data_IF_776065470778
#
_entry.id   IF_776065470778
#
_cell.length_a   1.000
_cell.length_b   1.000
_cell.length_c   1.000
_cell.angle_alpha   90.00
_cell.angle_beta   90.00
_cell.angle_gamma   90.00
#
_symmetry.space_group_name_H-M   'P 1'
#
loop_
_entity.id
_entity.type
_entity.pdbx_description
1 polymer ?
#
# COMPACT_ATOMS: atom_id res chain seq x y z
N UNK A 1 1.18 -20.26 -8.23
CA UNK A 1 0.81 -19.32 -9.14
C UNK A 1 -0.25 -18.97 -8.74
N UNK A 2 -1.27 -19.21 -7.99
CA UNK A 2 -2.43 -18.27 -7.74
C UNK A 2 -2.45 -16.82 -7.00
N UNK A 3 -1.45 -16.74 -6.09
CA UNK A 3 -0.46 -15.36 -5.72
C UNK A 3 -0.02 -14.49 -6.67
N UNK A 4 0.93 -15.00 -7.93
CA UNK A 4 1.11 -13.85 -9.12
C UNK A 4 -0.07 -12.71 -9.44
N UNK A 5 -1.04 -13.93 -9.67
CA UNK A 5 -2.63 -13.16 -10.35
C UNK A 5 -3.21 -12.53 -9.14
N UNK A 6 -2.87 -12.54 -7.89
CA UNK A 6 -3.53 -11.73 -7.08
C UNK A 6 -2.41 -10.54 -6.74
N UNK A 7 -1.44 -10.54 -7.19
CA UNK A 7 -0.39 -9.78 -6.76
C UNK A 7 -0.41 -8.79 -7.99
N UNK A 8 -0.78 -8.80 -9.25
CA UNK A 8 -0.81 -8.38 -10.65
C UNK A 8 -2.73 -7.66 -10.56
N UNK A 9 -3.45 -8.19 -10.13
CA UNK A 9 -4.74 -7.38 -9.82
C UNK A 9 -4.35 -6.30 -8.85
N UNK A 10 -3.74 -6.89 -7.64
CA UNK A 10 -3.52 -5.38 -6.47
C UNK A 10 -2.79 -4.97 -7.13
N UNK A 11 -2.07 -4.52 -8.04
CA UNK A 11 -1.19 -3.54 -8.61
C UNK A 11 -2.22 -2.81 -9.70
N UNK A 12 -2.80 -3.66 -10.29
CA UNK A 12 -3.82 -2.66 -11.15
C UNK A 12 -4.92 -1.90 -10.37
N UNK A 13 -5.47 -2.60 -8.86
CA UNK A 13 -6.65 -1.88 -8.19
C UNK A 13 -5.08 -0.17 -7.18
N UNK A 14 -4.35 -0.76 -7.03
CA UNK A 14 -3.61 0.55 -6.16
C UNK A 14 -3.16 1.71 -7.00
N UNK A 15 -2.98 1.10 -8.63
CA UNK A 15 -2.85 2.54 -9.40
C UNK A 15 -3.81 3.40 -9.86
N UNK A 16 -5.49 2.57 -10.05
CA UNK A 16 -6.15 2.98 -10.33
C UNK A 16 -7.17 3.95 -9.37
N UNK A 17 -6.69 3.02 -7.63
CA UNK A 17 -7.09 3.83 -6.39
C UNK A 17 -5.94 5.21 -6.49
N UNK A 18 -5.58 5.43 -6.61
CA UNK A 18 -4.54 6.12 -6.59
C UNK A 18 -5.06 7.45 -7.87
N UNK A 19 -4.89 7.03 -8.94
CA UNK A 19 -5.51 7.99 -9.84
C UNK A 19 -6.63 8.54 -9.30
N UNK A 20 -7.82 8.09 -9.34
CA UNK A 20 -9.25 8.36 -8.92
C UNK A 20 -9.15 9.11 -7.60
N UNK A 21 -8.34 8.79 -5.97
CA UNK A 21 -8.05 9.37 -5.37
C UNK A 21 -7.47 10.95 -5.48
N UNK A 22 -6.70 10.38 -6.08
CA UNK A 22 -6.29 12.05 -6.59
C UNK A 22 -7.45 12.57 -7.48
N UNK A 23 -7.86 12.35 -8.21
CA UNK A 23 -8.90 13.36 -9.31
C UNK A 23 -10.03 13.56 -7.76
N UNK A 24 -10.51 12.95 -7.16
CA UNK A 24 -11.22 13.39 -6.40
C UNK A 24 -11.00 14.05 -5.43
N UNK A 25 -9.66 14.61 -5.26
CA UNK A 25 -9.00 14.98 -4.25
C UNK A 25 -8.92 16.33 -4.67
N UNK A 26 -8.51 16.69 -5.98
CA UNK A 26 -8.53 17.90 -6.71
C UNK A 26 -9.98 19.06 -6.73
N UNK A 27 -11.09 18.02 -6.67
CA UNK A 27 -12.12 18.63 -6.45
C UNK A 27 -13.10 19.37 -5.30
N UNK A 28 -12.66 18.28 -4.03
CA UNK A 28 -14.04 17.73 -2.81
C UNK A 28 -12.34 18.46 -1.64
N UNK A 29 -11.20 18.14 -1.56
CA UNK A 29 -10.25 18.19 -0.99
C UNK A 29 -9.76 17.09 -0.52
N UNK A 30 -8.52 17.48 0.12
CA UNK A 30 -7.75 16.16 0.52
C UNK A 30 -8.57 15.34 1.63
N UNK A 31 -9.13 15.95 2.22
CA UNK A 31 -9.63 15.25 4.18
C UNK A 31 -11.19 14.60 3.82
N UNK A 32 -11.59 15.44 2.94
CA UNK A 32 -12.86 14.63 1.91
C UNK A 32 -13.16 13.64 1.38
N UNK A 33 -12.39 13.46 0.78
CA UNK A 33 -11.72 12.32 -0.15
C UNK A 33 -11.65 11.27 0.76
N UNK A 34 -10.14 11.47 1.60
CA UNK A 34 -9.96 10.22 2.12
C UNK A 34 -10.65 9.68 3.41
N UNK A 35 -11.76 10.55 4.08
CA UNK A 35 -13.32 10.46 4.60
C UNK A 35 -13.93 9.30 3.72
N UNK A 36 -14.33 9.83 2.74
CA UNK A 36 -15.40 9.41 1.67
C UNK A 36 -14.86 7.76 0.97
N UNK A 37 -13.66 8.06 0.77
CA UNK A 37 -13.12 6.58 0.27
C UNK A 37 -12.91 5.23 1.61
N UNK A 38 -12.15 6.16 2.30
CA UNK A 38 -12.25 5.12 3.77
C UNK A 38 -13.87 4.77 3.84
N UNK A 39 -14.94 5.47 4.11
CA UNK A 39 -16.42 4.91 4.12
C UNK A 39 -17.15 4.25 2.93
N UNK A 40 -16.40 4.13 1.81
CA UNK A 40 -17.16 3.70 0.67
C UNK A 40 -16.78 2.11 1.06
N UNK A 41 -15.24 2.02 1.39
CA UNK A 41 -14.49 1.14 1.48
C UNK A 41 -14.89 0.07 2.79
N UNK A 42 -15.55 0.26 3.81
CA UNK A 42 -15.68 0.65 4.91
C UNK A 42 -17.01 -0.39 4.73
N UNK A 43 -18.42 0.43 4.15
CA UNK A 43 -19.37 -0.32 3.54
C UNK A 43 -19.70 -1.63 2.69
N UNK A 44 -18.29 -1.15 1.85
CA UNK A 44 -18.28 -2.75 1.09
C UNK A 44 -17.69 -3.69 1.62
N UNK A 45 -16.68 -3.54 2.51
CA UNK A 45 -16.13 -4.78 3.30
C UNK A 45 -17.34 -5.19 4.32
N UNK A 46 -17.72 -4.12 4.75
CA UNK A 46 -19.02 -4.66 5.82
C UNK A 46 -20.45 -5.69 5.17
N UNK A 47 -20.45 -5.46 3.97
CA UNK A 47 -21.60 -6.00 3.43
C UNK A 47 -20.69 -7.32 2.99
N UNK A 48 -19.57 -7.74 2.73
CA UNK A 48 -18.54 -8.56 2.17
C UNK A 48 -18.61 -9.51 3.31
N UNK A 49 -18.63 -9.14 4.57
CA UNK A 49 -18.36 -9.42 5.43
C UNK A 49 -19.92 -10.21 6.71
N UNK A 50 -20.66 -9.59 6.26
CA UNK A 50 -22.12 -10.14 6.46
C UNK A 50 -22.72 -11.34 5.07
N UNK A 51 -21.80 -11.83 3.91
CA UNK A 51 -22.40 -12.66 3.26
C UNK A 51 -21.58 -14.20 3.59
N UNK A 52 -20.33 -13.78 3.52
CA UNK A 52 -18.83 -14.45 3.41
C UNK A 52 -17.75 -14.42 4.42
N UNK A 53 -18.55 -13.33 5.71
CA UNK A 53 -17.19 -13.20 6.88
C UNK A 53 -17.46 -14.68 7.16
N UNK A 54 -15.96 -15.06 7.98
CA UNK A 54 -15.73 -16.80 8.51
C UNK A 54 -15.18 -15.94 10.07
N UNK A 55 -14.86 -14.78 10.22
CA UNK A 55 -14.64 -14.32 11.77
C UNK A 55 -14.86 -14.09 12.84
N UNK A 56 -14.88 -13.57 14.21
CA UNK A 56 -15.29 -12.99 15.19
C UNK A 56 -14.63 -12.10 15.77
N UNK A 57 -15.74 -10.66 15.94
CA UNK A 57 -15.28 -9.75 16.87
C UNK A 57 -14.80 -9.57 17.81
N UNK A 58 -15.60 -10.90 18.34
CA UNK A 58 -15.26 -11.24 20.04
C UNK A 58 -13.67 -11.23 20.26
N UNK A 59 -13.09 -11.72 19.58
CA UNK A 59 -11.34 -11.81 19.45
C UNK A 59 -10.85 -10.39 19.84
N UNK A 60 -11.35 -9.45 19.16
CA UNK A 60 -10.59 -8.29 18.67
C UNK A 60 -9.63 -7.59 20.04
N UNK A 61 -9.84 -7.98 21.37
CA UNK A 61 -9.68 -7.97 22.71
C UNK A 61 -8.32 -8.33 22.34
N UNK A 62 -8.14 -9.41 21.58
CA UNK A 62 -6.69 -10.99 21.60
C UNK A 62 -5.50 -10.43 20.72
N UNK A 63 -5.96 -9.22 19.84
CA UNK A 63 -4.85 -8.82 18.87
C UNK A 63 -4.19 -7.79 19.32
N UNK A 64 -2.54 -7.90 18.66
CA UNK A 64 -2.31 -6.83 19.24
C UNK A 64 -2.57 -5.15 18.80
N UNK A 65 -2.47 -4.29 19.84
CA UNK A 65 -3.30 -2.90 19.48
C UNK A 65 -2.48 -1.99 17.99
N UNK A 66 -1.33 -2.59 17.76
CA UNK A 66 -0.57 -1.69 17.01
C UNK A 66 -1.43 -2.12 15.53
N UNK A 67 -2.10 -3.55 15.50
CA UNK A 67 -2.57 -4.14 14.18
C UNK A 67 -3.88 -3.24 13.91
N UNK A 68 -4.50 -3.25 14.85
CA UNK A 68 -5.52 -2.37 15.28
C UNK A 68 -5.36 -0.20 14.39
N UNK A 69 -4.44 -0.25 14.31
CA UNK A 69 -3.59 0.86 14.06
C UNK A 69 -3.54 1.13 12.31
N UNK A 70 -3.93 -0.27 11.42
CA UNK A 70 -4.34 -0.49 9.88
C UNK A 70 -4.92 0.79 9.13
N UNK A 71 -5.63 0.71 9.71
CA UNK A 71 -7.09 2.03 9.50
C UNK A 71 -6.62 3.26 9.09
N UNK A 72 -5.64 3.45 10.84
CA UNK A 72 -4.87 4.99 10.19
C UNK A 72 -3.66 5.01 9.42
N UNK A 73 -3.22 3.92 9.33
CA UNK A 73 -2.02 3.59 8.69
C UNK A 73 -2.44 3.97 7.15
N UNK A 74 -4.01 3.30 6.42
CA UNK A 74 -4.87 3.58 5.06
C UNK A 74 -4.64 5.54 5.14
N UNK A 75 -4.97 6.05 5.78
CA UNK A 75 -5.23 7.34 5.64
C UNK A 75 -4.30 8.08 5.23
N UNK A 76 -3.00 7.90 6.38
CA UNK A 76 -1.59 8.45 6.41
C UNK A 76 -1.29 7.86 4.62
N UNK A 77 -1.08 6.40 4.25
CA UNK A 77 -0.96 6.27 2.85
C UNK A 77 -1.60 7.00 1.69
N UNK A 78 -2.76 7.41 1.95
CA UNK A 78 -3.34 7.82 0.86
C UNK A 78 -2.94 9.42 0.72
N UNK A 79 -2.81 9.84 2.06
CA UNK A 79 -1.95 11.63 2.17
C UNK A 79 -0.62 11.54 1.38
N UNK A 80 0.22 10.69 1.99
CA UNK A 80 1.56 10.73 0.97
C UNK A 80 1.34 10.45 -0.38
N UNK A 81 0.13 9.59 -0.89
CA UNK A 81 0.45 8.93 -1.98
C UNK A 81 -0.11 10.28 -3.43
N UNK A 82 -1.22 10.90 -3.15
CA UNK A 82 -1.98 11.69 -3.43
C UNK A 82 -1.05 13.00 -3.41
N UNK A 83 -0.46 13.43 -2.27
CA UNK A 83 0.57 14.24 -2.37
C UNK A 83 2.11 14.01 -3.79
N UNK A 84 2.60 13.02 -3.07
CA UNK A 84 3.42 12.36 -4.29
C UNK A 84 2.92 12.48 -5.76
N UNK A 85 1.81 12.39 -6.00
CA UNK A 85 1.29 12.27 -7.21
C UNK A 85 0.68 13.51 -7.96
N UNK A 86 0.29 14.81 -7.24
CA UNK A 86 0.34 15.95 -6.96
C UNK A 86 2.02 16.12 -7.86
N UNK A 87 3.00 16.09 -6.97
CA UNK A 87 4.39 16.61 -6.99
C UNK A 87 5.38 15.95 -7.74
N UNK A 88 4.90 14.91 -8.24
CA UNK A 88 5.98 14.12 -9.05
C UNK A 88 5.27 13.43 -10.25
N UNK A 89 3.56 13.32 -10.67
CA UNK A 89 3.32 12.56 -11.23
C UNK A 89 2.67 11.19 -10.77
N UNK A 90 1.98 11.05 -11.34
CA UNK A 90 1.32 9.19 -11.29
C UNK A 90 2.88 7.87 -11.15
N UNK A 91 3.24 8.56 -12.33
CA UNK A 91 4.22 7.36 -12.47
C UNK A 91 5.34 6.96 -11.66
N UNK A 92 6.20 8.50 -11.20
CA UNK A 92 7.21 8.71 -10.66
C UNK A 92 7.31 8.11 -9.01
N UNK A 93 5.73 8.68 -8.72
CA UNK A 93 5.38 8.43 -7.41
C UNK A 93 5.18 6.78 -7.23
N UNK A 94 4.66 6.24 -8.01
CA UNK A 94 4.32 4.84 -7.75
C UNK A 94 5.65 3.97 -7.48
N UNK A 95 6.39 4.56 -8.79
CA UNK A 95 7.78 3.56 -8.63
C UNK A 95 8.58 4.13 -7.52
N UNK A 96 8.58 5.20 -6.98
CA UNK A 96 9.47 5.39 -5.38
C UNK A 96 8.58 4.71 -4.43
N UNK A 97 7.40 4.35 -4.83
CA UNK A 97 6.24 3.59 -3.51
C UNK A 97 6.72 2.52 -3.65
N UNK A 98 6.84 1.54 -4.88
CA UNK A 98 7.14 0.15 -4.94
C UNK A 98 8.66 -0.09 -4.32
N UNK A 99 9.83 1.02 -4.46
CA UNK A 99 11.02 0.33 -4.27
C UNK A 99 10.89 0.60 -2.64
N UNK A 100 10.29 1.67 -2.14
CA UNK A 100 10.30 1.94 -0.76
C UNK A 100 9.77 0.91 -0.34
N UNK A 101 8.43 0.02 -0.55
CA UNK A 101 8.13 -0.69 0.02
C UNK A 101 8.74 -2.09 -0.06
N UNK A 102 9.39 -2.23 -1.18
CA UNK A 102 10.38 -3.68 -0.94
C UNK A 102 11.85 -3.32 0.02
N UNK A 103 12.45 -2.57 0.23
CA UNK A 103 13.45 -1.89 1.14
C UNK A 103 12.19 -2.16 2.77
N UNK A 104 11.30 -1.68 3.24
CA UNK A 104 10.54 -1.79 4.29
C UNK A 104 10.65 -3.13 3.99
N UNK A 105 9.84 -4.17 3.79
CA UNK A 105 9.18 -5.73 3.75
C UNK A 105 11.03 -6.21 3.79
N UNK A 106 11.87 -6.19 3.42
CA UNK A 106 13.01 -6.84 3.59
C UNK A 106 13.53 -6.13 4.57
N UNK A 107 13.58 -4.73 5.18
CA UNK A 107 13.83 -4.65 6.90
C UNK A 107 12.75 -5.75 7.40
N UNK A 108 11.21 -5.61 7.42
CA UNK A 108 10.25 -6.32 8.42
C UNK A 108 10.80 -7.97 8.07
N UNK A 109 11.02 -8.46 7.46
CA UNK A 109 11.63 -9.73 7.48
C UNK A 109 12.57 -10.25 7.63
N UNK A 110 13.93 -9.50 7.41
CA UNK A 110 14.98 -9.52 8.26
C UNK A 110 15.40 -9.76 9.69
N UNK A 111 14.51 -8.65 10.15
CA UNK A 111 14.42 -8.52 11.64
C UNK A 111 13.36 -9.62 12.23
N UNK A 112 12.86 -10.12 11.25
CA UNK A 112 11.36 -10.87 11.84
C UNK A 112 10.09 -10.03 12.76
N UNK A 113 10.09 -8.70 12.53
CA UNK A 113 9.62 -8.09 12.63
C UNK A 113 7.68 -8.26 13.15
N UNK A 114 6.93 -8.12 14.05
CA UNK A 114 5.55 -8.52 13.86
C UNK A 114 5.32 -9.84 13.58
N UNK A 115 6.32 -10.89 14.20
CA UNK A 115 5.97 -11.95 13.76
C UNK A 115 6.04 -12.80 12.55
N UNK A 116 6.62 -11.80 11.31
CA UNK A 116 6.97 -12.37 10.05
C UNK A 116 8.45 -13.51 10.64
N UNK A 117 8.67 -14.57 9.15
CA UNK A 117 9.64 -15.57 9.82
C UNK A 117 10.43 -14.54 9.37
N UNK A 118 11.86 -15.22 10.35
CA UNK A 118 12.70 -14.65 9.59
C UNK A 118 13.47 -14.69 8.53
N UNK A 119 13.38 -14.45 7.53
CA UNK A 119 14.50 -14.37 6.17
C UNK A 119 15.68 -13.84 6.65
N UNK A 120 17.03 -14.45 6.13
CA UNK A 120 18.09 -14.43 6.10
C UNK A 120 18.80 -13.02 5.23
N UNK A 121 19.13 -12.22 5.26
CA UNK A 121 19.52 -10.99 4.65
C UNK A 121 20.31 -11.49 3.40
N UNK A 122 19.86 -11.30 2.30
CA UNK A 122 20.36 -11.65 1.08
C UNK A 122 20.81 -10.28 0.51
N UNK A 123 22.46 -10.59 -0.41
CA UNK A 123 23.04 -9.56 -0.94
C UNK A 123 22.45 -8.79 -2.55
N UNK A 124 21.39 -10.59 -3.18
CA UNK A 124 21.02 -10.59 -3.93
C UNK A 124 19.83 -9.36 -4.09
N UNK A 125 19.05 -9.67 -2.80
CA UNK A 125 18.12 -8.64 -2.38
C UNK A 125 18.24 -7.09 -2.82
N UNK A 126 19.31 -6.71 -2.06
CA UNK A 126 19.93 -5.68 -1.84
C UNK A 126 20.49 -5.05 -3.39
N UNK A 127 20.79 -5.86 -4.47
CA UNK A 127 21.63 -5.70 -5.86
C UNK A 127 20.28 -5.46 -6.44
N UNK A 128 18.86 -6.04 -6.47
CA UNK A 128 17.64 -5.87 -7.37
C UNK A 128 16.95 -4.73 -6.75
N UNK A 129 17.05 -3.88 -5.71
CA UNK A 129 16.40 -2.98 -5.26
C UNK A 129 17.62 -1.73 -5.74
N UNK A 130 18.56 -1.84 -5.99
CA UNK A 130 19.92 -0.81 -6.32
C UNK A 130 19.45 -1.25 -7.92
N UNK A 131 19.23 -1.88 -8.66
CA UNK A 131 18.72 -1.88 -10.16
C UNK A 131 17.52 -1.26 -10.33
N UNK A 132 16.43 -1.41 -9.57
CA UNK A 132 15.32 -0.72 -9.81
C UNK A 132 14.88 0.49 -9.32
N UNK A 133 15.96 1.05 -8.23
CA UNK A 133 16.40 2.44 -7.94
C UNK A 133 16.77 2.85 -9.40
N UNK A 134 17.92 2.26 -9.91
CA UNK A 134 18.51 2.68 -11.26
C UNK A 134 17.87 3.11 -12.45
N UNK A 135 17.03 2.27 -12.66
CA UNK A 135 15.70 1.77 -13.56
C UNK A 135 14.43 2.58 -13.34
N UNK A 136 14.37 3.52 -11.89
CA UNK A 136 13.57 5.08 -11.96
C UNK A 136 14.44 6.05 -12.52
N UNK A 137 15.52 6.29 -11.90
CA UNK A 137 16.54 7.44 -12.14
C UNK A 137 16.35 7.31 -13.72
N UNK A 138 16.82 6.40 -14.30
CA UNK A 138 16.38 6.33 -16.26
C UNK A 138 14.68 6.40 -16.60
N UNK A 139 13.87 6.05 -15.86
CA UNK A 139 12.49 6.24 -16.25
C UNK A 139 12.21 7.95 -16.38
N UNK A 140 12.67 8.53 -15.24
CA UNK A 140 12.79 10.36 -15.16
C UNK A 140 13.65 10.96 -15.83
N UNK A 141 14.66 10.47 -16.79
CA UNK A 141 15.34 11.12 -17.84
C UNK A 141 15.07 11.40 -19.34
N UNK A 142 13.52 10.27 -18.81
CA UNK A 142 13.23 10.59 -20.24
C UNK A 142 11.50 10.81 -20.30
N UNK A 143 11.05 11.71 -19.46
CA UNK A 143 9.81 12.02 -18.79
C UNK A 143 9.88 13.64 -18.75
#
# INVERSE_FOLDING_TARGET
MKGILFSIAAGIFICLQSVFNTRLGEKIGFWETNTFVHGTGWVFTFIIMMTIGNGSYSRIGEVNKLYLAGGMLGVLILFSVMNAIYALGATYSVAILLVTQLIAATIIDSFGLFGSPIIKFDITKLLGIAIMIAGIIVFKLKG
#
